data_IF_875442671687
#
_entry.id   IF_875442671687
#
_cell.length_a   1.000
_cell.length_b   1.000
_cell.length_c   1.000
_cell.angle_alpha   90.00
_cell.angle_beta   90.00
_cell.angle_gamma   90.00
#
_symmetry.space_group_name_H-M   'P 1'
#
loop_
_entity.id
_entity.type
_entity.pdbx_description
1 polymer ?
#
# COMPACT_ATOMS: atom_id res chain seq x y z
N UNK A 1 5.25 -0.31 -14.08
CA UNK A 1 5.78 1.13 -15.08
C UNK A 1 7.53 0.49 -15.41
N UNK A 2 6.88 0.07 -16.98
CA UNK A 2 8.16 -0.15 -17.57
C UNK A 2 8.41 0.86 -18.57
N UNK A 3 7.38 2.05 -18.76
CA UNK A 3 7.73 2.97 -19.28
C UNK A 3 7.09 4.12 -18.82
N UNK A 4 7.33 4.75 -17.95
CA UNK A 4 6.43 6.08 -16.79
C UNK A 4 5.96 7.44 -18.06
N UNK A 5 6.87 7.47 -19.23
CA UNK A 5 6.43 8.01 -20.24
C UNK A 5 5.43 8.22 -21.43
N UNK A 6 4.91 6.37 -21.36
CA UNK A 6 3.96 6.08 -22.58
C UNK A 6 2.58 5.92 -21.43
N UNK A 7 1.62 6.71 -21.25
CA UNK A 7 -0.12 6.15 -21.46
C UNK A 7 -0.74 4.53 -21.39
N UNK A 8 -0.21 4.19 -23.03
CA UNK A 8 -0.45 3.25 -23.46
C UNK A 8 -0.10 1.90 -22.51
N UNK A 9 0.95 1.67 -21.76
CA UNK A 9 2.16 0.57 -21.08
C UNK A 9 1.20 0.50 -19.37
N UNK A 10 0.18 1.11 -19.43
CA UNK A 10 -0.78 0.99 -18.04
C UNK A 10 -1.03 -0.27 -17.92
N UNK A 11 -0.45 -1.10 -17.24
CA UNK A 11 -1.62 -2.55 -17.13
C UNK A 11 -2.07 -2.43 -15.92
N UNK A 12 -3.16 -1.44 -15.67
CA UNK A 12 -3.90 -1.76 -13.89
C UNK A 12 -4.24 -3.25 -14.09
N UNK A 13 -4.92 -3.95 -14.88
CA UNK A 13 -5.13 -5.28 -14.59
C UNK A 13 -4.38 -6.45 -14.01
N UNK A 14 -2.87 -5.89 -14.34
CA UNK A 14 -2.26 -7.23 -14.17
C UNK A 14 -1.54 -6.78 -13.19
N UNK A 15 -1.62 -5.83 -12.52
CA UNK A 15 -0.97 -5.34 -11.20
C UNK A 15 -2.02 -5.42 -9.78
N UNK A 16 -1.45 -6.34 -8.76
CA UNK A 16 -2.10 -6.34 -7.15
C UNK A 16 -1.43 -4.78 -7.01
N UNK A 17 -2.28 -3.99 -6.51
CA UNK A 17 -1.54 -2.86 -5.70
C UNK A 17 -1.63 -2.72 -4.25
N UNK A 18 -0.87 -2.39 -3.83
CA UNK A 18 -0.62 -2.75 -2.21
C UNK A 18 -1.40 -1.72 -1.67
N UNK A 19 -1.63 -0.78 -1.72
CA UNK A 19 -3.15 0.73 -1.41
C UNK A 19 -4.69 -0.17 -1.42
N UNK A 20 -4.80 -0.50 -2.37
CA UNK A 20 -5.91 -0.97 -2.37
C UNK A 20 -6.25 -2.69 -1.61
N UNK A 21 -5.35 -3.82 -1.39
CA UNK A 21 -5.35 -4.79 -0.49
C UNK A 21 -4.81 -3.98 1.29
N UNK A 22 -4.49 -3.18 1.68
CA UNK A 22 -4.74 -2.16 2.45
C UNK A 22 -6.01 -2.29 2.87
N UNK A 23 -6.61 -1.29 2.19
CA UNK A 23 -7.99 -0.80 2.25
C UNK A 23 -9.28 -2.05 2.56
N UNK A 24 -8.75 -2.64 1.53
CA UNK A 24 -9.59 -3.89 1.80
C UNK A 24 -9.29 -4.56 3.49
N UNK A 25 -8.41 -4.60 3.88
CA UNK A 25 -7.84 -5.44 4.88
C UNK A 25 -8.37 -4.56 6.25
N UNK A 26 -8.28 -3.03 6.31
CA UNK A 26 -9.01 -2.43 6.73
C UNK A 26 -10.56 -2.39 6.88
N UNK A 27 -11.47 -2.24 5.86
CA UNK A 27 -12.65 -2.90 5.46
C UNK A 27 -13.11 -4.24 5.93
N UNK A 28 -12.42 -5.28 5.91
CA UNK A 28 -12.52 -6.46 6.76
C UNK A 28 -12.82 -6.95 8.30
N UNK A 29 -11.72 -5.71 8.91
CA UNK A 29 -11.63 -5.88 10.54
C UNK A 29 -12.75 -4.78 10.89
N UNK A 30 -13.49 -3.74 9.82
CA UNK A 30 -14.60 -2.99 10.12
C UNK A 30 -15.39 -3.74 10.62
N UNK A 31 -15.66 -4.91 8.96
CA UNK A 31 -16.91 -5.47 9.34
C UNK A 31 -17.14 -6.65 10.20
N UNK A 32 -15.82 -7.22 10.55
CA UNK A 32 -15.40 -8.39 11.73
C UNK A 32 -15.94 -7.36 13.18
N UNK A 33 -15.75 -6.42 13.39
CA UNK A 33 -15.91 -5.63 14.67
C UNK A 33 -17.60 -4.87 14.55
N UNK A 34 -18.46 -4.36 13.21
CA UNK A 34 -18.99 -4.25 13.25
C UNK A 34 -20.44 -5.26 13.59
N UNK A 35 -19.67 -6.65 13.35
CA UNK A 35 -20.81 -7.76 13.02
C UNK A 35 -21.19 -8.10 14.89
N UNK A 36 -19.63 -8.30 15.47
CA UNK A 36 -19.41 -8.27 17.09
C UNK A 36 -20.37 -7.52 17.72
N UNK A 37 -20.46 -5.98 17.25
CA UNK A 37 -21.33 -5.13 18.00
C UNK A 37 -22.61 -5.57 17.91
N UNK A 38 -23.05 -6.03 16.60
CA UNK A 38 -24.42 -6.28 16.53
C UNK A 38 -24.61 -7.63 16.74
N UNK A 39 -23.89 -8.42 17.85
CA UNK A 39 -24.06 -9.82 17.88
C UNK A 39 -24.21 -10.96 17.29
N UNK A 40 -23.33 -10.95 15.80
CA UNK A 40 -23.49 -11.73 14.82
C UNK A 40 -21.78 -12.22 15.06
N UNK A 41 -22.05 -12.95 15.89
CA UNK A 41 -20.26 -13.90 16.21
C UNK A 41 -19.85 -14.47 15.02
N UNK A 42 -20.87 -14.97 14.14
CA UNK A 42 -20.76 -15.98 13.05
C UNK A 42 -19.95 -15.29 11.67
N UNK A 43 -20.64 -13.97 11.61
CA UNK A 43 -19.86 -12.96 10.72
C UNK A 43 -18.65 -12.05 11.26
N UNK A 44 -18.55 -11.89 12.41
CA UNK A 44 -17.42 -11.29 13.02
C UNK A 44 -16.36 -12.42 13.07
N UNK A 45 -16.39 -13.59 13.02
CA UNK A 45 -15.50 -14.86 12.70
C UNK A 45 -14.88 -14.88 11.40
N UNK A 46 -15.83 -14.58 10.45
CA UNK A 46 -15.75 -14.74 8.86
C UNK A 46 -14.96 -13.64 8.47
N UNK A 47 -14.73 -12.50 8.77
CA UNK A 47 -14.32 -11.05 8.44
C UNK A 47 -12.72 -11.12 9.39
N UNK A 48 -12.61 -11.26 10.53
CA UNK A 48 -11.49 -11.59 10.86
C UNK A 48 -10.64 -12.67 10.35
N UNK A 49 -10.83 -14.09 9.75
CA UNK A 49 -10.09 -14.84 8.98
C UNK A 49 -9.66 -13.92 7.24
N UNK A 50 -10.85 -13.15 6.80
CA UNK A 50 -10.66 -13.12 5.91
C UNK A 50 -9.61 -12.16 5.95
N UNK A 51 -9.73 -11.09 6.66
CA UNK A 51 -8.58 -10.39 7.32
C UNK A 51 -7.24 -10.55 7.69
N UNK A 52 -7.34 -11.80 8.34
CA UNK A 52 -6.01 -12.49 8.64
C UNK A 52 -5.48 -12.94 7.79
N UNK A 53 -6.04 -13.72 6.67
CA UNK A 53 -5.79 -14.46 5.49
C UNK A 53 -5.26 -13.37 4.73
N UNK A 54 -5.60 -11.84 4.29
CA UNK A 54 -5.58 -10.91 3.48
C UNK A 54 -3.70 -10.53 4.01
N UNK A 55 -3.75 -10.02 5.05
CA UNK A 55 -2.75 -9.73 5.94
C UNK A 55 -1.70 -10.40 5.64
N UNK A 56 -1.48 -11.88 5.35
CA UNK A 56 -0.45 -12.72 5.37
C UNK A 56 -0.35 -12.65 4.17
N UNK A 57 -1.15 -12.78 3.17
CA UNK A 57 -1.04 -12.25 1.40
C UNK A 57 -0.60 -11.05 1.02
N UNK A 58 -0.75 -9.89 2.24
CA UNK A 58 0.29 -8.56 1.69
C UNK A 58 1.78 -9.07 2.01
N UNK A 59 1.62 -9.92 3.11
CA UNK A 59 3.01 -9.80 3.69
C UNK A 59 4.06 -10.56 2.57
N UNK A 60 3.47 -11.45 2.12
CA UNK A 60 4.00 -12.48 0.69
C UNK A 60 3.96 -12.02 -0.45
N UNK A 61 2.93 -11.37 -0.97
CA UNK A 61 3.12 -10.61 -2.41
C UNK A 61 3.35 -9.84 -2.60
N UNK A 62 3.40 -8.67 -1.54
CA UNK A 62 3.47 -7.09 -1.44
C UNK A 62 4.49 -6.31 -0.62
N UNK A 63 5.41 -7.23 -0.27
CA UNK A 63 6.73 -6.86 0.60
C UNK A 63 7.67 -7.62 -0.37
N UNK A 64 8.62 -5.98 -0.24
CA UNK A 64 10.14 -6.45 -1.68
C UNK A 64 11.38 -6.44 -0.33
N UNK A 65 11.66 -8.03 -0.30
CA UNK A 65 12.57 -8.04 0.74
C UNK A 65 13.78 -7.48 0.42
N UNK A 66 14.63 -7.51 -0.78
CA UNK A 66 15.54 -7.13 -1.63
C UNK A 66 15.37 -5.27 -0.98
N UNK A 67 14.20 -4.46 -1.16
CA UNK A 67 14.44 -3.11 -1.36
C UNK A 67 14.30 -2.45 0.08
N UNK A 68 13.17 -3.32 1.00
CA UNK A 68 12.73 -3.00 2.62
C UNK A 68 11.50 -2.25 2.63
N UNK A 69 10.69 -2.40 1.86
CA UNK A 69 9.62 -1.63 1.70
C UNK A 69 8.51 -2.46 0.63
N UNK A 70 7.27 -2.18 0.96
CA UNK A 70 6.16 -2.83 0.35
C UNK A 70 5.50 -1.95 -1.07
N UNK A 71 5.31 -2.34 -1.95
CA UNK A 71 5.13 -2.26 -3.12
C UNK A 71 4.11 -3.27 -3.85
N UNK A 72 3.79 -2.39 -4.85
CA UNK A 72 2.75 -3.57 -5.86
C UNK A 72 3.40 -4.58 -6.05
N UNK A 73 2.56 -5.89 -6.50
CA UNK A 73 3.11 -7.46 -7.17
C UNK A 73 2.42 -7.51 -9.07
N UNK A 74 3.53 -7.36 -9.96
CA UNK A 74 3.25 -7.60 -11.10
C UNK A 74 2.55 -9.38 -11.71
N UNK A 75 1.35 -9.42 -11.57
CA UNK A 75 1.13 -10.64 -12.12
C UNK A 75 1.81 -11.53 -13.59
N UNK A 76 2.33 -10.20 -14.16
CA UNK A 76 2.91 -11.26 -15.63
C UNK A 76 4.29 -11.39 -15.14
N UNK A 77 4.75 -10.45 -14.43
CA UNK A 77 6.55 -11.27 -13.96
C UNK A 77 6.68 -11.94 -12.76
N UNK A 78 5.21 -12.74 -11.98
CA UNK A 78 5.11 -12.99 -11.15
C UNK A 78 5.92 -12.40 -9.48
N UNK A 79 6.70 -10.98 -9.58
CA UNK A 79 7.48 -10.55 -9.00
C UNK A 79 6.97 -9.33 -8.16
N UNK A 80 7.04 -9.12 -6.94
CA UNK A 80 7.22 -7.52 -6.41
C UNK A 80 7.73 -6.69 -7.01
N UNK A 81 7.23 -5.68 -7.29
CA UNK A 81 7.92 -4.70 -8.14
C UNK A 81 8.94 -4.08 -7.19
N UNK A 82 10.20 -2.95 -7.67
CA UNK A 82 11.07 -2.68 -6.77
C UNK A 82 10.49 -1.31 -6.61
N UNK A 83 9.73 -0.93 -7.22
CA UNK A 83 9.40 1.55 -7.36
C UNK A 83 8.77 1.34 -6.05
N UNK A 84 9.66 2.51 -4.61
CA UNK A 84 9.04 3.05 -3.87
C UNK A 84 8.09 4.08 -4.34
N UNK A 85 6.66 3.74 -3.23
CA UNK A 85 5.61 5.07 -3.39
C UNK A 85 5.15 5.09 -2.51
N UNK A 86 3.99 6.36 -2.10
CA UNK A 86 3.54 6.49 -1.24
C UNK A 86 2.44 5.23 -0.47
N UNK A 87 2.17 4.87 -1.63
CA UNK A 87 1.19 3.27 -1.22
C UNK A 87 2.27 2.41 -0.32
N UNK A 88 3.03 2.60 0.18
CA UNK A 88 3.84 1.63 0.37
C UNK A 88 3.42 1.90 2.22
N UNK A 89 3.27 3.14 2.25
CA UNK A 89 2.60 3.23 3.89
C UNK A 89 0.98 3.18 3.74
N UNK A 90 0.68 2.98 2.99
CA UNK A 90 -0.83 2.07 3.47
C UNK A 90 -0.85 0.76 4.04
N UNK A 91 -0.39 -0.31 4.41
CA UNK A 91 -0.06 -1.17 5.38
C UNK A 91 0.10 -0.85 6.67
N UNK A 92 1.18 0.62 7.21
CA UNK A 92 1.18 1.06 8.10
C UNK A 92 0.09 2.16 8.75
N UNK A 93 -0.76 2.69 7.95
CA UNK A 93 -2.08 3.47 7.85
C UNK A 93 -3.02 2.42 8.92
N UNK A 94 -2.98 1.15 7.79
CA UNK A 94 -4.13 0.13 8.41
C UNK A 94 -3.86 -0.49 9.44
N UNK A 95 -2.55 -0.65 9.81
CA UNK A 95 -2.21 -0.96 11.03
C UNK A 95 -2.31 -2.74 10.02
N UNK A 96 -1.70 -3.08 9.45
CA UNK A 96 -1.64 -4.28 8.49
C UNK A 96 0.04 -5.08 8.60
N UNK A 97 0.67 -4.29 9.00
CA UNK A 97 2.95 -4.31 8.68
C UNK A 97 3.04 -4.83 9.88
N UNK A 98 3.52 -5.82 9.91
CA UNK A 98 4.58 -6.18 10.98
C UNK A 98 5.30 -5.17 11.58
N UNK A 99 6.03 -4.66 12.66
CA UNK A 99 6.30 -3.72 12.96
C UNK A 99 8.09 -3.79 12.95
N UNK A 100 9.00 -4.63 12.58
CA UNK A 100 10.06 -4.34 11.62
C UNK A 100 10.17 -3.69 10.31
N UNK A 101 8.61 -4.42 9.76
CA UNK A 101 8.42 -3.61 7.89
C UNK A 101 8.29 -2.41 8.43
N UNK A 102 7.20 -1.86 9.18
CA UNK A 102 6.54 -0.60 9.80
C UNK A 102 8.24 0.38 9.93
N UNK A 103 8.85 -0.06 10.68
CA UNK A 103 10.04 0.64 10.89
C UNK A 103 11.13 0.71 9.64
N UNK A 104 11.23 -0.48 8.59
CA UNK A 104 12.05 -0.30 7.51
C UNK A 104 11.34 0.91 6.31
N UNK A 105 9.91 0.67 6.56
CA UNK A 105 9.58 1.61 5.56
C UNK A 105 9.03 3.04 6.10
N UNK A 106 8.96 3.23 7.54
CA UNK A 106 9.46 4.64 7.89
C UNK A 106 10.88 5.07 7.55
N UNK A 107 12.20 4.27 7.55
CA UNK A 107 13.35 4.77 7.17
C UNK A 107 13.23 5.15 5.55
N UNK A 108 12.49 4.36 4.82
CA UNK A 108 12.82 4.51 3.48
C UNK A 108 11.96 5.69 3.09
N UNK A 109 10.92 6.02 3.48
CA UNK A 109 10.22 7.69 3.59
C UNK A 109 10.89 8.30 4.02
N UNK A 110 11.17 8.51 5.19
CA UNK A 110 12.44 9.74 5.55
C UNK A 110 13.56 9.68 4.66
N UNK A 111 13.95 9.37 3.85
CA UNK A 111 15.29 9.20 3.80
C UNK A 111 14.80 9.30 1.87
N UNK A 112 13.63 8.97 1.21
CA UNK A 112 13.65 8.92 -0.32
C UNK A 112 12.31 9.96 -0.53
N UNK A 113 10.90 10.04 0.08
CA UNK A 113 9.75 10.52 -0.21
C UNK A 113 10.04 11.79 0.48
N UNK A 114 10.48 12.26 2.03
CA UNK A 114 10.59 13.55 2.41
C UNK A 114 11.29 14.32 2.01
N UNK A 115 10.83 15.50 1.40
CA UNK A 115 11.27 16.53 1.14
C UNK A 115 10.52 18.34 1.86
N UNK A 116 11.43 18.91 1.84
CA UNK A 116 10.76 20.58 2.36
C UNK A 116 9.35 20.54 1.82
N UNK A 117 8.42 20.69 2.61
CA UNK A 117 6.91 20.37 2.70
C UNK A 117 6.17 19.52 2.42
N UNK A 118 6.77 18.22 2.59
CA UNK A 118 5.94 17.11 3.09
C UNK A 118 5.99 15.73 2.39
N UNK A 119 5.68 14.62 2.08
CA UNK A 119 5.91 13.71 1.81
C UNK A 119 5.56 13.56 -0.03
N UNK A 120 6.16 12.96 -0.32
CA UNK A 120 6.14 13.29 -2.10
C UNK A 120 5.24 11.73 -2.10
N UNK A 121 4.50 11.43 -3.62
CA UNK A 121 4.03 10.59 -3.71
C UNK A 121 4.62 9.39 -4.56
N UNK A 122 5.73 9.77 -5.19
CA UNK A 122 6.60 9.05 -5.86
C UNK A 122 7.77 9.31 -5.77
N UNK A 123 9.23 8.72 -6.23
CA UNK A 123 10.65 9.42 -6.55
C UNK A 123 11.11 9.47 -7.61
N UNK A 124 9.67 9.50 -8.71
CA UNK A 124 9.51 9.94 -10.07
C UNK A 124 9.65 11.06 -10.61
N UNK A 125 9.99 11.81 -11.58
CA UNK A 125 9.23 13.21 -11.48
C UNK A 125 9.15 12.96 -13.53
N UNK A 126 7.67 12.39 -13.05
CA UNK A 126 7.33 11.95 -14.85
C UNK A 126 6.29 12.93 -15.36
N UNK A 127 5.98 14.04 -14.39
CA UNK A 127 4.73 15.04 -14.69
C UNK A 127 3.68 14.87 -14.75
N UNK A 128 3.40 13.79 -14.26
CA UNK A 128 1.53 12.81 -14.17
C UNK A 128 1.44 14.00 -12.60
N UNK A 129 0.02 13.74 -12.75
CA UNK A 129 -0.65 14.29 -11.33
C UNK A 129 -0.23 13.45 -10.18
N UNK A 130 0.07 12.08 -10.29
CA UNK A 130 0.40 11.04 -9.18
C UNK A 130 1.42 10.94 -8.94
N UNK A 131 2.73 11.70 -9.64
CA UNK A 131 4.13 11.58 -9.33
C UNK A 131 4.91 13.10 -8.41
N UNK A 132 6.05 12.86 -8.54
CA UNK A 132 6.66 14.21 -8.20
C UNK A 132 6.36 15.25 -8.96
N UNK A 133 6.46 16.68 -9.02
CA UNK A 133 6.69 17.28 -7.30
C UNK A 133 5.08 17.94 -6.79
N UNK A 134 4.38 16.71 -6.48
CA UNK A 134 3.26 17.37 -6.08
C UNK A 134 2.97 16.72 -4.57
N UNK A 135 3.70 18.11 -3.77
CA UNK A 135 3.45 18.21 -2.11
C UNK A 135 2.30 18.47 -1.94
N UNK A 136 1.13 18.60 -1.05
CA UNK A 136 -0.31 18.18 -1.02
C UNK A 136 -0.48 20.47 -1.04
N UNK A 137 -0.76 20.75 -1.44
CA UNK A 137 -1.56 22.68 -1.57
C UNK A 137 -2.49 22.32 -0.80
N UNK A 138 -3.98 21.31 0.06
CA UNK A 138 -4.55 20.97 0.43
C UNK A 138 -4.90 20.39 1.73
N UNK A 139 -3.85 20.34 2.65
CA UNK A 139 -3.90 19.85 4.35
C UNK A 139 -3.33 21.18 5.29
N UNK A 140 -3.88 22.46 4.83
CA UNK A 140 -3.73 23.50 5.70
C UNK A 140 -4.79 24.62 5.62
N UNK A 141 -5.98 24.64 6.26
CA UNK A 141 -7.07 25.18 6.00
C UNK A 141 -8.23 25.25 6.84
#
# INVERSE_FOLDING_TARGET
>A
MDDPQKLGTIRTTSIVPVDLNALMFKMEKLLARASQESGDAASASKYEALATARQKAMEKYLWNDKEGWYADYDLKSKKVRNQLTAAALFPLYVKAAAQDRADKVAVATSSRLLKPGGITTTTVNSGQQWDAPMAGRHCSG
#
